data_IF_036628122158
#
_entry.id   IF_036628122158
#
_cell.length_a   1.000
_cell.length_b   1.000
_cell.length_c   1.000
_cell.angle_alpha   90.00
_cell.angle_beta   90.00
_cell.angle_gamma   90.00
#
_symmetry.space_group_name_H-M   'P 1'
#
loop_
_entity.id
_entity.type
_entity.pdbx_description
1 polymer ?
#
# COMPACT_ATOMS: atom_id res chain seq x y z
N UNK A 1 -4.21 -14.08 -2.24
CA UNK A 1 -3.61 -14.24 -0.80
C UNK A 1 -2.32 -14.95 -0.96
N UNK A 2 -0.82 -14.79 -0.95
CA UNK A 2 0.47 -15.36 -0.65
C UNK A 2 -0.05 -16.53 0.76
N UNK A 3 -0.02 -17.65 0.61
CA UNK A 3 -0.23 -18.60 1.60
C UNK A 3 1.32 -19.37 1.78
N UNK A 4 2.48 -19.22 2.66
CA UNK A 4 3.59 -19.88 2.58
C UNK A 4 3.58 -21.46 2.90
N UNK A 5 4.44 -22.55 2.80
CA UNK A 5 4.39 -23.14 3.19
C UNK A 5 4.94 -23.63 4.49
N UNK A 6 4.77 -23.33 5.59
CA UNK A 6 5.20 -23.45 7.07
C UNK A 6 4.47 -24.42 7.86
N UNK A 7 4.87 -25.25 8.75
CA UNK A 7 4.01 -25.78 9.47
C UNK A 7 3.49 -25.30 10.61
N UNK A 8 1.99 -25.87 10.31
CA UNK A 8 0.90 -25.23 11.32
C UNK A 8 0.16 -24.11 10.51
N UNK A 9 0.20 -23.84 9.41
CA UNK A 9 -0.52 -23.07 8.20
C UNK A 9 -2.30 -23.57 7.96
N UNK A 10 -2.34 -24.82 8.19
CA UNK A 10 -3.64 -25.60 7.98
C UNK A 10 -4.52 -25.66 9.26
N UNK A 11 -4.01 -25.14 10.73
CA UNK A 11 -4.51 -24.49 11.71
C UNK A 11 -5.73 -23.66 11.32
N UNK A 12 -7.21 -24.06 12.17
CA UNK A 12 -8.14 -23.56 12.28
C UNK A 12 -8.53 -22.32 12.31
N UNK A 13 -7.41 -21.83 12.64
CA UNK A 13 -7.50 -20.45 13.36
C UNK A 13 -6.42 -19.47 12.74
N UNK A 14 -5.94 -19.79 11.58
CA UNK A 14 -5.29 -18.97 9.86
C UNK A 14 -5.79 -18.53 9.51
N UNK A 15 -6.55 -17.42 9.20
CA UNK A 15 -7.45 -16.48 8.50
C UNK A 15 -6.27 -16.06 7.47
N UNK A 16 -6.62 -15.67 6.07
CA UNK A 16 -6.26 -14.64 4.85
C UNK A 16 -7.51 -13.85 4.78
N UNK A 17 -7.21 -12.57 4.50
CA UNK A 17 -8.47 -11.44 3.80
C UNK A 17 -8.64 -11.33 2.27
N UNK A 18 -9.49 -11.29 1.53
CA UNK A 18 -9.44 -11.20 0.23
C UNK A 18 -10.58 -10.60 -0.19
N UNK A 19 -12.00 -11.13 0.59
CA UNK A 19 -13.41 -10.89 -0.51
C UNK A 19 -13.96 -11.18 0.80
N UNK A 20 -15.63 -11.06 0.32
CA UNK A 20 -16.44 -10.93 1.41
C UNK A 20 -16.56 -12.32 2.41
N UNK A 21 -16.82 -13.34 1.63
CA UNK A 21 -16.47 -14.53 2.32
C UNK A 21 -15.68 -14.45 3.57
N UNK A 22 -14.48 -14.26 3.17
CA UNK A 22 -13.12 -14.37 4.02
C UNK A 22 -13.82 -13.42 5.48
N UNK A 23 -14.37 -11.87 4.79
CA UNK A 23 -14.71 -11.18 5.60
C UNK A 23 -16.02 -12.10 7.08
N UNK A 24 -16.53 -12.82 6.59
CA UNK A 24 -17.38 -13.20 7.18
C UNK A 24 -17.09 -14.63 7.92
N UNK A 25 -16.06 -15.14 7.84
CA UNK A 25 -15.42 -16.08 8.39
C UNK A 25 -14.55 -15.64 9.44
N UNK A 26 -14.11 -14.58 9.54
CA UNK A 26 -13.05 -13.63 10.69
C UNK A 26 -13.89 -13.42 11.26
N UNK A 27 -15.21 -12.73 11.07
CA UNK A 27 -16.51 -12.53 11.76
C UNK A 27 -16.91 -13.38 12.25
N UNK A 28 -17.65 -14.80 11.71
CA UNK A 28 -17.98 -15.68 12.54
C UNK A 28 -17.28 -16.62 13.81
N UNK A 29 -15.90 -16.52 13.22
CA UNK A 29 -14.73 -16.81 14.49
C UNK A 29 -14.94 -16.14 15.60
N UNK A 30 -14.39 -14.88 15.14
CA UNK A 30 -14.81 -13.86 16.48
C UNK A 30 -15.48 -13.78 17.35
N UNK A 31 -16.76 -14.24 16.75
CA UNK A 31 -18.34 -14.06 17.52
C UNK A 31 -18.23 -15.74 18.17
N UNK A 32 -18.04 -16.63 17.81
CA UNK A 32 -17.52 -18.37 17.90
C UNK A 32 -16.73 -18.22 19.34
N UNK A 33 -15.46 -18.03 19.05
CA UNK A 33 -14.52 -18.27 19.93
C UNK A 33 -13.87 -17.24 20.88
N UNK A 34 -14.55 -15.69 20.69
CA UNK A 34 -14.06 -14.39 21.42
C UNK A 34 -12.55 -14.54 21.51
N UNK A 35 -11.69 -14.41 20.29
CA UNK A 35 -10.40 -14.73 20.86
C UNK A 35 -9.45 -13.67 21.28
N UNK A 36 -8.88 -13.88 22.27
CA UNK A 36 -8.57 -12.35 23.09
C UNK A 36 -6.78 -12.17 22.80
N UNK A 37 -6.17 -12.68 22.06
CA UNK A 37 -5.08 -12.45 21.06
C UNK A 37 -4.91 -12.96 19.54
N UNK A 38 -4.31 -11.87 18.75
CA UNK A 38 -4.42 -12.42 17.65
C UNK A 38 -2.83 -12.04 17.12
N UNK A 39 -2.12 -12.60 16.37
CA UNK A 39 -0.95 -12.63 15.56
C UNK A 39 -1.01 -11.94 14.23
N UNK A 40 -0.78 -10.81 13.55
CA UNK A 40 -1.09 -10.08 12.23
C UNK A 40 0.13 -10.53 11.77
N UNK A 41 0.55 -11.30 10.72
CA UNK A 41 1.40 -11.75 10.19
C UNK A 41 1.48 -10.55 8.75
N UNK A 42 2.60 -9.55 8.61
CA UNK A 42 2.71 -8.77 7.56
C UNK A 42 1.82 -7.28 7.86
N UNK A 43 2.58 -6.07 7.79
CA UNK A 43 2.21 -5.13 7.75
C UNK A 43 2.23 -4.11 7.07
N UNK A 44 1.33 -4.37 5.69
CA UNK A 44 1.18 -3.43 4.62
C UNK A 44 -0.32 -3.52 5.29
N UNK A 45 -1.09 -2.75 4.30
CA UNK A 45 -2.36 -1.92 4.27
C UNK A 45 -3.54 -3.21 4.83
N UNK A 46 -3.51 -4.07 4.43
CA UNK A 46 -4.30 -5.07 4.34
C UNK A 46 -4.28 -5.44 6.68
N UNK A 47 -2.84 -6.00 6.57
CA UNK A 47 -2.34 -6.12 8.08
C UNK A 47 -3.25 -5.27 9.21
N UNK A 48 -2.35 -3.93 8.72
CA UNK A 48 -2.85 -2.38 9.44
C UNK A 48 -4.18 -2.56 9.87
N UNK A 49 -5.02 -2.67 8.54
CA UNK A 49 -6.17 -2.56 8.57
C UNK A 49 -7.33 -3.98 9.60
N UNK A 50 -6.72 -4.16 9.62
CA UNK A 50 -6.71 -5.67 10.18
C UNK A 50 -6.74 -5.85 11.74
N UNK A 51 -5.11 -4.93 12.09
CA UNK A 51 -5.17 -5.03 13.23
C UNK A 51 -5.76 -4.02 14.07
N UNK A 52 -6.00 -2.71 13.26
CA UNK A 52 -6.75 -1.46 14.07
C UNK A 52 -8.22 -2.11 14.19
N UNK A 53 -8.72 -2.48 13.00
CA UNK A 53 -10.37 -3.94 13.11
C UNK A 53 -9.88 -4.47 14.76
N UNK A 54 -9.01 -5.52 14.86
CA UNK A 54 -9.41 -6.47 15.77
C UNK A 54 -8.98 -5.62 17.20
N UNK A 55 -7.89 -4.76 17.36
CA UNK A 55 -7.57 -3.78 18.31
C UNK A 55 -8.74 -3.25 18.92
N UNK A 56 -9.80 -2.34 18.38
CA UNK A 56 -11.39 -1.46 18.18
C UNK A 56 -12.41 -2.63 19.18
N UNK A 57 -11.88 -4.26 18.40
CA UNK A 57 -13.10 -5.40 19.23
C UNK A 57 -12.18 -5.75 20.88
N UNK A 58 -11.53 -5.07 20.92
CA UNK A 58 -10.88 -5.55 22.06
C UNK A 58 -9.77 -6.67 22.40
N UNK A 59 -9.62 -7.45 21.17
CA UNK A 59 -8.65 -8.26 20.63
C UNK A 59 -6.82 -7.96 21.09
N UNK A 60 -6.07 -8.34 22.24
CA UNK A 60 -4.65 -7.73 22.02
C UNK A 60 -4.18 -8.74 20.58
N UNK A 61 -3.71 -7.63 19.99
CA UNK A 61 -2.67 -7.60 18.71
C UNK A 61 -1.22 -7.29 18.37
N UNK A 62 -0.33 -8.65 17.65
CA UNK A 62 0.68 -8.28 17.74
C UNK A 62 1.02 -8.28 16.47
N UNK A 63 1.91 -7.48 15.80
CA UNK A 63 2.14 -7.27 14.22
C UNK A 63 3.62 -8.08 14.52
N UNK A 64 3.61 -8.40 13.32
CA UNK A 64 5.04 -9.18 12.61
C UNK A 64 5.32 -9.06 11.25
N UNK A 65 6.19 -8.69 10.95
CA UNK A 65 6.61 -7.80 9.82
C UNK A 65 8.27 -8.20 9.44
N UNK A 66 8.16 -8.91 8.38
CA UNK A 66 9.57 -9.38 7.68
C UNK A 66 10.65 -8.28 7.41
N UNK A 67 10.26 -7.69 6.80
CA UNK A 67 11.14 -6.28 6.78
C UNK A 67 11.47 -5.65 7.70
N UNK A 68 12.30 -4.69 7.47
CA UNK A 68 12.91 -3.44 8.18
C UNK A 68 11.83 -2.47 9.01
N UNK A 69 10.69 -2.18 8.00
CA UNK A 69 9.77 -1.79 8.76
C UNK A 69 8.12 -1.80 7.74
N UNK A 70 7.38 -1.02 8.33
CA UNK A 70 5.81 -1.77 8.06
C UNK A 70 5.32 -0.28 6.47
N UNK A 71 4.43 -0.97 5.96
CA UNK A 71 3.91 -0.19 4.96
C UNK A 71 5.30 -0.01 3.80
N UNK A 72 5.27 -0.85 2.81
CA UNK A 72 6.72 -1.32 1.97
C UNK A 72 6.43 -0.05 1.08
N UNK A 73 5.16 0.82 0.66
CA UNK A 73 5.23 1.73 -0.21
C UNK A 73 6.06 3.00 0.38
N UNK A 74 6.29 3.13 1.51
CA UNK A 74 7.16 4.62 2.47
C UNK A 74 8.35 4.30 2.46
N UNK A 75 9.19 4.91 2.60
CA UNK A 75 10.52 4.67 3.45
C UNK A 75 10.48 4.77 4.90
N UNK A 76 12.33 4.28 5.28
CA UNK A 76 12.49 3.88 6.59
C UNK A 76 11.98 5.22 7.16
N UNK A 77 12.34 6.83 7.01
CA UNK A 77 11.99 7.64 7.98
C UNK A 77 10.69 7.93 7.92
N UNK A 78 9.66 7.77 6.94
CA UNK A 78 8.49 7.87 7.27
C UNK A 78 7.89 6.85 7.84
N UNK A 79 8.13 5.73 7.74
CA UNK A 79 8.05 4.65 8.75
C UNK A 79 7.91 4.00 10.23
N UNK A 80 9.03 5.38 10.43
CA UNK A 80 9.28 5.28 12.26
C UNK A 80 8.03 6.38 12.76
N UNK A 81 7.52 7.10 12.25
CA UNK A 81 6.37 7.69 12.43
C UNK A 81 5.37 6.62 12.73
N UNK A 82 4.84 5.68 11.90
CA UNK A 82 3.92 4.61 11.77
C UNK A 82 4.20 3.57 12.61
N UNK A 83 5.27 3.17 13.18
CA UNK A 83 6.37 2.29 13.97
C UNK A 83 5.66 3.18 15.41
N UNK A 84 5.70 4.32 15.50
CA UNK A 84 5.76 4.85 16.67
C UNK A 84 4.29 4.69 17.71
N UNK A 85 3.50 4.87 15.96
CA UNK A 85 1.80 5.49 16.54
C UNK A 85 1.43 4.02 16.63
N UNK A 86 1.83 2.85 16.12
CA UNK A 86 1.08 1.56 15.97
C UNK A 86 1.82 1.31 17.74
N UNK A 87 2.64 1.26 18.40
CA UNK A 87 2.73 1.09 19.63
C UNK A 87 2.00 1.74 20.49
N UNK A 88 1.89 3.17 20.29
CA UNK A 88 1.22 3.68 20.48
C UNK A 88 -0.54 3.87 21.38
N UNK A 89 -0.68 2.80 19.96
CA UNK A 89 -2.52 2.38 20.12
C UNK A 89 -2.32 1.00 20.88
N UNK A 90 -1.00 0.82 21.92
CA UNK A 90 -1.04 -0.76 22.52
C UNK A 90 -0.84 -2.21 21.73
N UNK A 91 -0.51 -2.01 20.28
CA UNK A 91 -0.26 -2.67 19.14
C UNK A 91 1.30 -3.29 19.51
N UNK A 92 1.70 -4.56 20.06
CA UNK A 92 2.97 -5.06 19.89
C UNK A 92 3.44 -5.28 18.16
N UNK A 93 4.87 -4.84 18.11
CA UNK A 93 5.05 -4.55 16.64
C UNK A 93 6.81 -5.04 16.76
N UNK A 94 6.75 -6.39 16.09
CA UNK A 94 8.09 -6.95 15.69
C UNK A 94 8.86 -6.97 14.07
N UNK A 95 9.81 -6.31 13.73
CA UNK A 95 10.16 -5.64 12.70
C UNK A 95 11.57 -6.94 12.43
N UNK A 96 11.63 -7.25 10.88
CA UNK A 96 12.42 -7.69 10.69
C UNK A 96 12.54 -9.66 11.29
N UNK A 97 11.42 -9.62 11.42
CA UNK A 97 11.07 -11.35 11.53
C UNK A 97 9.88 -11.73 10.82
N UNK A 98 10.41 -13.51 10.62
CA UNK A 98 9.32 -13.91 10.25
C UNK A 98 8.67 -15.20 10.87
N UNK A 99 7.61 -15.19 10.74
CA UNK A 99 6.64 -16.24 11.20
C UNK A 99 7.58 -17.63 10.48
N UNK A 100 7.97 -18.74 11.33
CA UNK A 100 8.25 -19.96 10.57
C UNK A 100 7.45 -21.23 10.98
N UNK A 101 6.90 -21.03 11.93
CA UNK A 101 5.81 -21.81 12.33
C UNK A 101 4.46 -21.31 13.22
N UNK A 102 3.42 -22.19 13.17
CA UNK A 102 2.06 -22.24 13.98
C UNK A 102 2.20 -23.24 14.61
N UNK A 103 1.62 -23.22 15.66
CA UNK A 103 0.65 -24.46 16.90
C UNK A 103 -0.67 -23.77 17.17
N UNK A 104 -1.09 -24.80 17.78
CA UNK A 104 -2.47 -24.71 18.62
C UNK A 104 -2.19 -23.50 19.40
N UNK A 105 -0.97 -22.63 20.08
CA UNK A 105 -0.96 -21.71 21.18
C UNK A 105 -0.44 -20.11 20.66
N UNK A 106 0.32 -20.36 19.03
CA UNK A 106 0.45 -19.60 18.87
C UNK A 106 1.30 -19.34 17.49
N UNK A 107 2.54 -18.41 16.87
CA UNK A 107 2.93 -18.03 16.30
C UNK A 107 4.58 -18.45 16.35
N UNK A 108 5.74 -19.43 15.32
CA UNK A 108 7.11 -19.42 16.26
C UNK A 108 7.67 -18.29 15.24
N UNK A 109 8.64 -17.26 15.69
CA UNK A 109 9.27 -16.21 14.95
C UNK A 109 10.27 -16.64 14.11
N UNK A 110 11.53 -16.00 13.99
CA UNK A 110 12.92 -16.26 13.14
C UNK A 110 13.64 -16.69 14.13
N UNK A 111 13.71 -15.69 15.18
CA UNK A 111 14.26 -15.70 16.53
C UNK A 111 14.45 -16.57 17.26
N UNK A 112 13.11 -17.36 17.14
CA UNK A 112 12.48 -18.75 18.35
C UNK A 112 11.28 -18.15 19.19
N UNK A 113 11.18 -16.70 19.59
CA UNK A 113 10.34 -16.55 20.23
C UNK A 113 8.73 -17.39 20.10
N UNK A 114 7.92 -17.59 21.21
CA UNK A 114 7.23 -17.95 20.65
C UNK A 114 5.42 -16.43 21.10
N UNK A 115 4.69 -16.07 19.91
CA UNK A 115 4.13 -15.40 20.56
C UNK A 115 2.80 -15.93 20.95
N UNK A 116 1.93 -15.95 21.77
CA UNK A 116 0.46 -16.48 22.27
C UNK A 116 -0.35 -15.82 21.21
N UNK A 117 -1.15 -16.61 20.57
CA UNK A 117 -2.38 -16.03 19.65
C UNK A 117 -3.39 -17.26 19.29
N UNK A 118 -4.67 -16.59 19.56
CA UNK A 118 -5.73 -17.63 19.77
C UNK A 118 -6.08 -17.69 18.22
N UNK A 119 -6.06 -16.51 17.54
CA UNK A 119 -6.25 -16.25 16.08
C UNK A 119 -4.93 -15.81 14.85
N UNK A 120 -4.93 -16.27 14.00
CA UNK A 120 -3.56 -15.59 13.16
C UNK A 120 -4.17 -15.29 11.75
N UNK A 121 -3.74 -13.60 11.71
CA UNK A 121 -4.21 -12.90 10.37
C UNK A 121 -3.00 -13.16 9.57
N UNK A 122 -3.10 -13.85 8.11
CA UNK A 122 -1.79 -13.69 7.40
C UNK A 122 -2.12 -12.91 6.19
N UNK A 123 -1.24 -11.85 6.25
CA UNK A 123 -1.28 -10.82 5.19
C UNK A 123 0.36 -10.27 4.71
N UNK A 124 0.46 -11.64 4.38
CA UNK A 124 1.86 -11.15 3.70
C UNK A 124 2.16 -11.07 2.02
N UNK A 125 1.25 -10.10 1.45
CA UNK A 125 0.86 -9.71 0.44
C UNK A 125 -0.07 -10.84 -0.83
N UNK A 126 0.01 -10.39 -2.04
CA UNK A 126 -0.89 -10.65 -2.83
C UNK A 126 0.21 -11.44 -3.68
N UNK A 127 -0.40 -12.30 -4.94
CA UNK A 127 0.25 -12.54 -6.58
C UNK A 127 -0.92 -12.78 -7.50
N UNK A 128 -0.99 -12.53 -8.41
CA UNK A 128 -1.70 -12.85 -9.78
C UNK A 128 -2.03 -14.07 -9.88
N UNK A 129 -3.36 -14.72 -9.77
CA UNK A 129 -3.62 -16.01 -9.44
C UNK A 129 -3.87 -16.17 -11.47
N UNK A 130 -2.86 -16.56 -11.90
CA UNK A 130 -2.80 -17.16 -13.59
C UNK A 130 -2.20 -18.30 -13.85
N UNK A 131 -1.93 -19.12 -12.71
CA UNK A 131 -2.00 -20.45 -13.00
C UNK A 131 -2.35 -21.03 -14.21
N UNK A 132 -3.81 -20.93 -14.54
CA UNK A 132 -4.88 -21.16 -15.26
C UNK A 132 -4.61 -20.87 -16.57
N UNK A 133 -3.94 -20.35 -16.92
CA UNK A 133 -3.21 -19.55 -18.07
C UNK A 133 -1.79 -20.17 -18.45
N UNK A 134 -1.25 -20.70 -17.73
CA UNK A 134 0.07 -22.02 -17.91
C UNK A 134 -0.54 -22.42 -19.37
N UNK A 135 0.08 -22.57 -20.44
CA UNK A 135 0.26 -23.18 -21.78
C UNK A 135 -0.81 -22.68 -22.77
N UNK A 136 -1.03 -21.27 -22.24
CA UNK A 136 -2.14 -20.60 -23.14
C UNK A 136 -1.97 -19.87 -23.91
N UNK A 137 -0.19 -19.77 -24.22
CA UNK A 137 0.73 -18.97 -25.06
C UNK A 137 0.48 -17.03 -24.72
N UNK A 138 -0.91 -17.06 -23.37
CA UNK A 138 -0.33 -15.40 -22.88
C UNK A 138 0.92 -15.48 -22.36
N UNK A 139 1.16 -14.41 -23.01
CA UNK A 139 2.96 -14.07 -22.23
C UNK A 139 2.34 -13.57 -20.99
N UNK A 140 3.41 -14.20 -19.11
CA UNK A 140 3.21 -13.94 -18.06
C UNK A 140 5.18 -13.30 -17.58
N UNK A 141 4.83 -12.56 -16.82
CA UNK A 141 6.12 -11.67 -16.33
C UNK A 141 6.23 -12.87 -15.25
N UNK A 142 7.74 -12.16 -14.46
CA UNK A 142 8.43 -12.95 -13.65
C UNK A 142 8.10 -13.22 -12.23
N UNK A 143 6.77 -12.55 -11.83
CA UNK A 143 5.87 -12.75 -10.88
C UNK A 143 4.45 -13.15 -11.15
N UNK A 144 4.42 -13.80 -12.48
CA UNK A 144 2.76 -14.37 -12.63
C UNK A 144 2.26 -13.00 -13.33
N UNK A 145 2.24 -11.83 -13.39
CA UNK A 145 1.71 -10.83 -14.10
C UNK A 145 1.33 -11.13 -15.85
N UNK A 146 0.24 -10.94 -16.35
CA UNK A 146 -0.03 -10.91 -17.54
C UNK A 146 0.33 -9.51 -18.24
N UNK A 147 1.07 -9.40 -19.00
CA UNK A 147 1.91 -8.78 -19.74
C UNK A 147 0.91 -8.11 -21.11
N UNK A 148 1.08 -6.53 -21.09
CA UNK A 148 0.06 -5.91 -21.91
C UNK A 148 0.43 -5.39 -22.34
N UNK A 149 -0.04 -4.84 -23.48
CA UNK A 149 0.44 -3.37 -24.24
C UNK A 149 -0.47 -2.09 -23.19
N UNK A 150 -0.29 -0.65 -23.88
CA UNK A 150 -0.67 0.15 -23.35
C UNK A 150 -2.35 0.12 -23.87
N UNK A 151 -2.48 -0.79 -25.30
CA UNK A 151 -4.36 -0.76 -24.98
C UNK A 151 -5.04 -1.99 -24.07
N UNK A 152 -3.75 -2.12 -23.62
CA UNK A 152 -4.28 -3.55 -22.06
C UNK A 152 -4.63 -4.99 -23.49
N UNK A 153 -4.21 -4.86 -24.26
CA UNK A 153 -3.95 -6.16 -25.32
C UNK A 153 -2.85 -7.46 -24.55
N UNK A 154 -3.35 -8.01 -24.43
CA UNK A 154 -2.46 -9.46 -24.14
C UNK A 154 -1.22 -10.09 -25.62
N UNK A 155 -0.32 -10.39 -25.51
CA UNK A 155 0.33 -11.50 -26.53
C UNK A 155 -0.93 -12.11 -27.45
N UNK A 156 -2.11 -12.97 -26.77
CA UNK A 156 -2.87 -14.03 -27.36
C UNK A 156 -3.98 -12.57 -28.30
N UNK A 157 -4.21 -12.64 -29.73
CA UNK A 157 -4.92 -11.72 -30.22
C UNK A 157 -6.62 -11.90 -29.55
N UNK A 158 -7.26 -10.78 -29.81
CA UNK A 158 -8.81 -10.56 -29.09
C UNK A 158 -8.52 -10.42 -27.54
N UNK A 159 -7.53 -10.87 -26.82
CA UNK A 159 -7.85 -10.93 -25.52
C UNK A 159 -6.73 -9.81 -24.94
N UNK A 160 -7.68 -9.24 -23.85
CA UNK A 160 -7.01 -8.40 -22.73
C UNK A 160 -7.25 -8.83 -21.24
N UNK A 161 -6.40 -8.11 -20.53
CA UNK A 161 -6.17 -8.23 -19.71
C UNK A 161 -5.94 -7.03 -18.67
N UNK A 162 -6.57 -6.53 -17.27
CA UNK A 162 -6.86 -5.74 -16.71
C UNK A 162 -6.41 -6.10 -14.69
N UNK A 163 -6.55 -5.22 -14.35
CA UNK A 163 -6.62 -5.36 -13.05
C UNK A 163 -5.87 -5.30 -12.26
N UNK A 164 -5.75 -5.79 -10.91
CA UNK A 164 -4.24 -6.60 -9.94
C UNK A 164 -3.58 -7.48 -10.84
N UNK A 165 -3.86 -8.38 -11.82
CA UNK A 165 -3.37 -9.36 -12.48
C UNK A 165 -2.32 -8.76 -13.73
N UNK A 166 -2.49 -7.81 -14.27
CA UNK A 166 -1.66 -7.21 -15.12
C UNK A 166 -0.96 -6.24 -15.16
N UNK A 167 0.75 -5.91 -15.77
CA UNK A 167 1.73 -5.14 -15.46
C UNK A 167 0.91 -3.78 -16.15
N UNK A 168 1.50 -2.94 -15.62
CA UNK A 168 1.61 -1.35 -15.95
C UNK A 168 2.81 -0.69 -15.70
N UNK A 169 2.73 -0.19 -16.60
CA UNK A 169 4.21 0.82 -16.71
C UNK A 169 3.75 1.63 -15.79
N UNK A 170 4.33 1.82 -14.72
CA UNK A 170 5.19 3.40 -14.13
C UNK A 170 5.62 4.44 -14.54
N UNK A 171 5.11 5.65 -14.62
CA UNK A 171 4.97 6.54 -15.44
C UNK A 171 6.50 7.25 -14.77
N UNK A 172 6.81 7.12 -14.26
CA UNK A 172 8.28 8.21 -13.29
C UNK A 172 9.28 7.03 -13.58
N UNK A 173 9.53 5.59 -13.53
CA UNK A 173 10.69 4.88 -13.86
C UNK A 173 10.34 4.43 -15.30
N UNK A 174 8.98 4.55 -16.01
CA UNK A 174 9.46 4.42 -17.35
C UNK A 174 9.01 2.32 -17.34
N UNK A 175 9.08 1.53 -16.04
CA UNK A 175 9.11 0.49 -15.73
C UNK A 175 8.09 -0.29 -16.10
N UNK A 176 7.41 -1.54 -16.24
CA UNK A 176 6.49 -2.48 -16.23
C UNK A 176 6.53 -2.99 -15.23
N UNK A 177 4.98 -2.76 -13.82
CA UNK A 177 5.44 -3.22 -12.36
C UNK A 177 3.50 -3.67 -12.59
N UNK A 178 3.77 -4.31 -11.06
CA UNK A 178 2.16 -4.13 -10.66
C UNK A 178 1.90 -3.31 -9.86
N UNK A 179 0.51 -2.96 -9.86
CA UNK A 179 0.05 -2.02 -8.91
C UNK A 179 -1.40 -2.68 -8.68
N UNK A 180 -1.37 -2.94 -7.37
CA UNK A 180 -2.48 -4.04 -7.49
C UNK A 180 -3.12 -2.75 -6.60
N UNK A 181 -4.22 -1.71 -7.40
CA UNK A 181 -4.95 -0.76 -6.62
C UNK A 181 -6.04 -0.51 -7.56
N UNK A 182 -7.26 -0.12 -6.87
CA UNK A 182 -8.47 0.10 -7.30
C UNK A 182 -8.71 1.10 -8.62
N UNK A 183 -7.93 1.93 -8.41
CA UNK A 183 -8.23 3.14 -9.14
C UNK A 183 -6.89 2.77 -10.54
N UNK A 184 -6.23 2.39 -10.67
CA UNK A 184 -5.76 1.70 -12.36
C UNK A 184 -6.61 0.84 -12.68
N UNK A 185 -7.10 -0.20 -11.90
CA UNK A 185 -7.80 -1.37 -12.66
C UNK A 185 -9.51 -0.84 -13.00
N UNK A 186 -9.64 0.17 -12.63
CA UNK A 186 -11.37 0.94 -12.77
C UNK A 186 -10.79 1.60 -14.30
N UNK A 187 -9.96 2.51 -14.39
CA UNK A 187 -9.89 3.28 -15.36
C UNK A 187 -9.29 2.29 -16.44
N UNK A 188 -8.39 1.34 -16.43
CA UNK A 188 -8.31 -0.30 -17.22
C UNK A 188 -9.39 -0.49 -17.64
N UNK A 189 -10.00 -0.47 -17.12
CA UNK A 189 -11.87 -1.26 -17.17
C UNK A 189 -11.98 -0.59 -18.56
N UNK A 190 -12.43 0.82 -17.89
CA UNK A 190 -13.37 1.84 -18.76
C UNK A 190 -12.07 2.18 -20.48
N UNK A 191 -11.01 1.62 -20.50
CA UNK A 191 -10.08 1.92 -21.44
C UNK A 191 -10.26 0.55 -22.20
N UNK A 192 -10.21 -1.15 -21.94
CA UNK A 192 -10.41 -2.30 -22.12
C UNK A 192 -11.87 -1.89 -22.95
N UNK A 193 -12.95 -1.81 -22.32
CA UNK A 193 -14.46 -1.02 -22.89
C UNK A 193 -14.31 -0.45 -24.14
N UNK A 194 -13.69 0.61 -23.98
CA UNK A 194 -13.62 1.42 -25.15
C UNK A 194 -12.67 0.91 -26.34
N UNK A 195 -11.96 0.11 -26.17
CA UNK A 195 -11.54 -0.21 -27.17
C UNK A 195 -12.16 -1.67 -27.66
N UNK A 196 -12.59 -2.66 -27.06
CA UNK A 196 -13.68 -3.33 -27.54
C UNK A 196 -14.53 -3.04 -28.35
N UNK A 197 -15.15 -1.51 -27.81
CA UNK A 197 -16.03 -1.04 -28.85
C UNK A 197 -15.36 -0.47 -30.50
N UNK A 198 -13.99 -0.39 -30.17
CA UNK A 198 -13.59 0.44 -31.53
C UNK A 198 -12.58 1.49 -31.35
N UNK A 199 -12.63 2.07 -29.95
CA UNK A 199 -12.23 3.65 -29.79
C UNK A 199 -10.78 3.65 -29.67
N UNK A 200 -10.04 2.49 -29.37
CA UNK A 200 -8.87 2.87 -29.51
C UNK A 200 -8.08 4.08 -28.61
N UNK A 201 -8.04 3.67 -26.78
CA UNK A 201 -8.21 4.06 -26.13
C UNK A 201 -7.05 3.96 -25.31
N UNK A 202 -5.82 4.75 -25.51
CA UNK A 202 -4.31 4.09 -24.71
C UNK A 202 -4.64 4.30 -22.85
N UNK A 203 -4.14 3.18 -22.72
CA UNK A 203 -3.86 3.52 -20.75
C UNK A 203 -2.02 3.93 -20.86
N UNK A 204 -2.71 5.34 -19.95
CA UNK A 204 -1.31 6.05 -20.12
C UNK A 204 -0.09 5.91 -18.29
N UNK A 205 -0.59 4.53 -18.39
CA UNK A 205 0.30 4.16 -17.25
C UNK A 205 -0.13 4.84 -15.71
N UNK A 206 0.34 4.37 -14.84
CA UNK A 206 0.24 4.63 -12.77
C UNK A 206 1.87 4.84 -12.71
N UNK A 207 1.18 5.50 -11.69
CA UNK A 207 2.28 6.28 -10.29
C UNK A 207 1.68 5.96 -9.24
N UNK A 208 1.03 4.58 -9.09
CA UNK A 208 0.83 3.76 -7.76
C UNK A 208 0.19 4.65 -6.65
N UNK A 209 -0.35 5.80 -7.14
CA UNK A 209 -0.89 6.35 -5.65
C UNK A 209 -1.49 5.84 -4.80
N UNK A 210 -1.33 6.01 -3.45
CA UNK A 210 -2.34 4.84 -2.62
C UNK A 210 -2.52 6.00 -1.14
N UNK A 211 -3.04 5.46 -0.11
CA UNK A 211 -3.41 6.11 0.94
C UNK A 211 -3.92 4.87 1.89
N UNK A 212 -3.86 4.75 3.36
CA UNK A 212 -4.40 4.27 4.31
C UNK A 212 -4.84 5.09 5.47
N UNK A 213 -6.07 4.52 6.00
CA UNK A 213 -6.00 5.20 7.24
C UNK A 213 -5.84 4.03 8.66
N UNK A 214 -5.13 4.51 9.29
CA UNK A 214 -4.90 3.63 10.45
C UNK A 214 -5.39 4.04 11.85
N UNK A 215 -6.18 3.88 12.50
CA UNK A 215 -7.16 4.45 13.74
C UNK A 215 -7.39 6.14 13.40
N UNK A 216 -6.34 6.85 13.71
CA UNK A 216 -6.50 8.63 13.53
C UNK A 216 -5.28 8.81 13.11
N UNK A 217 -4.26 8.13 12.41
CA UNK A 217 -3.09 7.93 11.34
C UNK A 217 -3.65 8.33 10.02
N UNK A 218 -3.32 8.38 9.24
CA UNK A 218 -3.52 8.47 7.57
C UNK A 218 -2.16 8.42 7.08
N UNK A 219 -1.85 7.32 6.17
CA UNK A 219 -0.26 7.08 5.02
C UNK A 219 -0.73 7.44 4.02
N UNK A 220 0.17 8.12 3.24
CA UNK A 220 -0.46 8.37 1.56
C UNK A 220 1.00 8.56 0.88
N UNK A 221 0.90 8.17 -0.43
CA UNK A 221 2.13 7.54 -1.10
C UNK A 221 1.92 8.12 -2.61
N UNK A 222 2.82 8.36 -3.58
CA UNK A 222 2.27 8.83 -4.70
C UNK A 222 3.62 9.03 -5.66
N UNK A 223 4.16 8.43 -6.78
CA UNK A 223 5.70 7.90 -7.62
C UNK A 223 6.08 7.21 -6.90
N UNK A 224 7.63 7.70 -7.01
CA UNK A 224 9.18 6.40 -6.32
C UNK A 224 9.41 7.03 -5.19
N UNK A 225 10.13 6.07 -4.11
CA UNK A 225 10.15 6.58 -2.89
C UNK A 225 11.88 5.98 -2.93
N UNK A 226 12.76 6.48 -2.35
CA UNK A 226 14.28 6.47 -2.33
C UNK A 226 14.92 5.42 -2.64
N UNK A 227 14.23 3.93 -2.35
CA UNK A 227 14.66 2.63 -2.23
C UNK A 227 14.75 2.42 -3.87
N UNK A 228 13.57 2.45 -4.48
CA UNK A 228 13.51 2.58 -5.54
C UNK A 228 14.41 3.38 -6.51
N UNK A 229 14.57 4.78 -6.17
CA UNK A 229 15.41 5.52 -7.18
C UNK A 229 16.91 4.79 -6.87
N UNK A 230 17.42 4.79 -5.51
CA UNK A 230 18.19 3.35 -5.73
C UNK A 230 18.93 2.25 -6.30
N UNK A 231 17.89 1.68 -5.65
CA UNK A 231 17.54 0.42 -7.09
C UNK A 231 18.18 0.92 -8.62
N UNK A 232 16.91 1.77 -9.01
CA UNK A 232 17.66 2.02 -10.11
C UNK A 232 19.09 2.88 -10.52
N UNK A 233 19.89 3.12 -9.52
CA UNK A 233 20.88 4.44 -10.13
C UNK A 233 20.48 5.82 -10.05
N UNK A 234 19.11 6.42 -10.23
CA UNK A 234 18.58 7.87 -10.30
C UNK A 234 18.86 7.99 -9.10
N UNK A 235 19.73 9.41 -9.98
CA UNK A 235 19.79 10.51 -8.74
C UNK A 235 18.89 11.15 -8.13
N UNK A 236 18.51 11.64 -7.26
CA UNK A 236 17.58 12.28 -6.81
C UNK A 236 18.02 13.50 -5.18
N UNK A 237 17.00 14.59 -4.96
CA UNK A 237 17.60 14.66 -3.77
C UNK A 237 16.14 14.68 -3.01
N UNK A 238 16.10 15.06 -1.34
CA UNK A 238 14.57 14.88 -0.73
C UNK A 238 14.81 16.04 -0.37
N UNK A 239 13.34 16.70 0.28
CA UNK A 239 12.95 17.65 1.39
C UNK A 239 11.98 16.71 2.18
N UNK A 240 12.08 17.09 3.33
CA UNK A 240 11.38 16.71 4.63
C UNK A 240 10.51 17.47 5.48
N UNK A 241 9.07 17.94 5.41
CA UNK A 241 8.84 19.20 6.46
C UNK A 241 7.76 18.92 7.32
N UNK A 242 7.64 19.24 7.92
CA UNK A 242 6.43 18.88 9.61
C UNK A 242 5.61 20.02 9.52
N UNK A 243 4.62 20.24 9.74
CA UNK A 243 3.75 21.59 9.76
C UNK A 243 2.21 20.86 10.04
N UNK A 244 1.39 21.86 10.49
CA UNK A 244 0.05 21.84 11.07
C UNK A 244 -0.97 21.50 9.69
N UNK A 245 -1.97 20.61 9.55
CA UNK A 245 -3.18 20.48 8.79
C UNK A 245 -3.83 21.67 8.27
N UNK A 246 -3.81 22.90 9.44
CA UNK A 246 -4.73 24.02 8.96
C UNK A 246 -3.87 25.03 9.98
N UNK A 247 -4.40 26.13 9.56
CA UNK A 247 -3.96 27.51 10.34
C UNK A 247 -3.28 27.37 12.29
N UNK A 248 -2.76 27.67 12.49
CA UNK A 248 -2.15 27.32 13.85
C UNK A 248 -3.05 28.04 14.93
N UNK A 249 -3.80 28.95 14.68
CA UNK A 249 -4.78 29.41 15.26
C UNK A 249 -6.12 28.74 15.39
N UNK A 250 -6.14 28.21 14.45
CA UNK A 250 -7.87 27.68 14.82
C UNK A 250 -7.89 25.99 15.10
N UNK A 251 -9.10 25.23 16.44
CA UNK A 251 -8.71 24.15 16.60
C UNK A 251 -8.52 23.24 16.27
N UNK A 252 -8.30 22.23 16.74
CA UNK A 252 -8.31 20.72 15.92
C UNK A 252 -7.25 20.31 14.96
N UNK A 253 -5.89 21.13 14.40
CA UNK A 253 -4.91 21.34 13.43
C UNK A 253 -4.03 19.76 14.50
N UNK A 254 -3.69 19.01 13.37
CA UNK A 254 -2.95 17.93 13.52
C UNK A 254 -1.86 17.96 12.54
N UNK A 255 -0.29 17.45 13.25
CA UNK A 255 0.37 17.61 12.77
C UNK A 255 0.53 16.61 11.31
N UNK A 256 1.58 16.73 10.66
CA UNK A 256 1.66 16.27 9.22
C UNK A 256 3.30 16.08 8.44
N UNK A 257 4.00 15.25 8.47
CA UNK A 257 5.08 14.94 7.93
C UNK A 257 5.05 14.47 6.13
N UNK A 258 5.53 15.63 5.64
CA UNK A 258 5.45 15.42 4.08
C UNK A 258 7.41 15.55 3.50
N UNK A 259 7.20 14.20 2.73
CA UNK A 259 8.49 14.21 2.31
C UNK A 259 8.55 14.03 0.48
N UNK A 260 9.26 14.82 -0.03
CA UNK A 260 9.09 14.67 -1.53
C UNK A 260 10.53 14.93 -2.22
N UNK A 261 10.32 14.30 -3.03
CA UNK A 261 11.53 12.90 -3.94
C UNK A 261 11.68 14.18 -5.15
N UNK A 262 13.20 14.92 -5.71
CA UNK A 262 12.79 15.76 -6.67
C UNK A 262 14.01 15.01 -7.83
N UNK A 263 14.07 15.27 -8.97
CA UNK A 263 15.08 14.66 -9.76
C UNK A 263 15.91 16.62 -9.96
N UNK A 264 17.25 16.33 -9.50
CA UNK A 264 18.53 17.26 -8.95
C UNK A 264 18.19 18.49 -10.01
N UNK A 265 18.36 18.37 -11.38
CA UNK A 265 18.72 19.39 -11.79
C UNK A 265 17.66 20.10 -12.80
N UNK A 266 16.26 19.73 -12.52
CA UNK A 266 15.13 19.76 -13.16
C UNK A 266 13.96 20.32 -12.20
N UNK A 267 14.70 20.10 -10.50
CA UNK A 267 13.05 20.02 -9.37
C UNK A 267 12.14 19.12 -9.77
N UNK A 268 11.91 18.22 -10.75
CA UNK A 268 10.91 17.85 -11.24
C UNK A 268 10.33 16.86 -9.84
N UNK A 269 9.30 16.50 -9.78
CA UNK A 269 8.46 15.24 -8.52
C UNK A 269 8.63 14.15 -9.29
N UNK A 270 9.59 13.67 -8.36
CA UNK A 270 9.49 11.80 -8.77
C UNK A 270 8.49 11.25 -7.72
N UNK A 271 7.93 11.91 -6.68
CA UNK A 271 7.32 10.93 -6.00
C UNK A 271 6.80 11.97 -4.40
N UNK A 272 6.48 11.32 -3.46
CA UNK A 272 5.96 12.25 -2.41
C UNK A 272 5.00 10.93 -1.68
N UNK A 273 5.36 11.23 -0.25
CA UNK A 273 5.26 10.34 0.85
C UNK A 273 4.52 11.44 2.26
N UNK A 274 3.44 11.45 2.69
CA UNK A 274 2.73 11.82 3.57
C UNK A 274 2.77 10.97 4.66
N UNK A 275 2.89 11.17 5.70
CA UNK A 275 2.21 10.50 7.20
C UNK A 275 1.58 11.92 8.33
N UNK A 276 -0.03 11.75 8.62
CA UNK A 276 -0.12 12.64 9.45
C UNK A 276 -1.93 12.73 9.84
N UNK A 277 -2.53 13.54 10.77
CA UNK A 277 -3.72 13.00 10.53
C UNK A 277 -4.44 13.72 9.60
N UNK A 278 -5.44 14.85 9.79
CA UNK A 278 -6.34 15.41 9.09
C UNK A 278 -5.61 16.21 7.76
N UNK A 279 -6.37 16.11 6.65
CA UNK A 279 -5.71 16.63 5.50
C UNK A 279 -4.56 16.03 5.03
N UNK A 280 -4.54 15.08 4.98
CA UNK A 280 -3.26 13.90 4.34
C UNK A 280 -3.70 13.47 3.21
N UNK A 281 -4.88 13.48 2.55
CA UNK A 281 -6.00 13.06 1.96
C UNK A 281 -5.73 14.23 0.57
N UNK A 282 -6.14 15.47 0.88
CA UNK A 282 -5.99 16.69 -0.05
C UNK A 282 -4.49 16.88 -0.45
N UNK A 283 -3.63 16.95 0.56
CA UNK A 283 -1.84 16.79 0.00
C UNK A 283 -1.45 16.43 -0.86
N UNK A 284 -1.82 14.46 -0.83
CA UNK A 284 -1.39 13.93 -1.43
C UNK A 284 -1.90 13.74 -2.94
N UNK A 285 -3.50 14.02 -3.14
CA UNK A 285 -3.63 14.23 -4.17
C UNK A 285 -3.08 15.91 -5.15
N UNK A 286 -2.39 16.42 -4.88
CA UNK A 286 -1.65 17.96 -5.23
C UNK A 286 -0.88 16.98 -5.91
N UNK A 287 -0.09 16.33 -4.76
CA UNK A 287 1.31 15.70 -4.90
C UNK A 287 1.25 14.71 -6.21
N UNK A 288 0.31 13.76 -6.38
CA UNK A 288 -0.18 13.20 -7.98
C UNK A 288 -0.42 13.67 -8.69
N UNK A 289 -1.05 14.59 -8.49
CA UNK A 289 -1.29 15.40 -9.85
C UNK A 289 0.05 16.50 -10.36
N UNK A 290 0.44 16.66 -9.60
CA UNK A 290 2.03 17.09 -9.66
C UNK A 290 2.98 15.89 -9.99
N UNK A 291 2.76 14.82 -9.59
CA UNK A 291 4.00 13.93 -10.63
C UNK A 291 3.44 13.16 -11.24
N UNK A 292 2.51 13.50 -12.02
CA UNK A 292 1.33 12.91 -13.24
C UNK A 292 1.76 13.77 -14.43
N UNK A 293 1.93 15.15 -13.84
CA UNK A 293 2.47 15.78 -15.05
C UNK A 293 3.19 16.58 -15.36
N UNK A 294 4.12 15.91 -13.99
CA UNK A 294 5.68 16.07 -14.36
C UNK A 294 5.94 17.47 -14.21
N UNK A 295 5.51 17.92 -12.86
CA UNK A 295 5.72 19.42 -12.22
C UNK A 295 6.74 19.42 -11.49
N UNK A 296 7.33 20.66 -11.54
CA UNK A 296 8.56 20.74 -10.19
C UNK A 296 8.49 21.38 -8.82
N UNK A 297 9.20 21.61 -8.25
CA UNK A 297 8.98 22.33 -7.00
C UNK A 297 8.74 24.01 -6.98
N UNK A 298 8.81 24.02 -8.05
CA UNK A 298 8.64 25.81 -8.62
C UNK A 298 7.48 25.80 -8.61
N UNK A 299 6.95 25.10 -9.66
CA UNK A 299 5.59 24.79 -10.35
C UNK A 299 4.50 24.77 -8.69
N UNK A 300 4.90 23.82 -7.65
CA UNK A 300 4.40 23.92 -6.47
C UNK A 300 4.20 25.23 -5.83
N UNK A 301 4.76 25.91 -5.85
CA UNK A 301 4.98 27.46 -5.28
C UNK A 301 4.07 28.21 -6.37
N UNK A 302 3.53 28.26 -7.13
CA UNK A 302 2.65 29.24 -7.88
C UNK A 302 1.44 28.57 -7.97
N UNK A 303 1.20 27.05 -7.05
CA UNK A 303 -0.47 26.47 -7.44
C UNK A 303 -1.46 27.37 -6.38
N UNK A 304 -2.35 28.15 -7.13
CA UNK A 304 -3.19 28.70 -5.88
C UNK A 304 -4.10 27.71 -5.24
N UNK A 305 -3.90 27.17 -4.31
CA UNK A 305 -4.31 26.47 -3.28
C UNK A 305 -5.09 26.87 -2.52
N UNK A 306 -6.70 26.22 -2.40
CA UNK A 306 -7.88 26.76 -1.51
C UNK A 306 -7.45 26.69 0.12
N UNK A 307 -7.56 27.93 0.24
CA UNK A 307 -6.84 28.30 2.12
C UNK A 307 -8.49 28.94 2.95
N UNK A 308 -8.63 28.28 3.77
CA UNK A 308 -9.58 28.88 4.99
C UNK A 308 -9.15 28.25 6.48
N UNK A 309 -8.99 28.81 7.38
CA UNK A 309 -8.29 28.51 8.61
C UNK A 309 -8.56 27.42 9.10
N UNK A 310 -9.39 26.04 8.60
CA UNK A 310 -10.01 25.20 9.40
C UNK A 310 -9.37 24.12 8.20
N UNK A 311 -8.98 24.56 7.22
CA UNK A 311 -8.36 23.58 5.71
C UNK A 311 -6.79 23.66 5.47
N UNK A 312 -6.57 24.51 5.50
CA UNK A 312 -4.95 24.79 5.52
C UNK A 312 -4.37 26.10 5.97
N UNK A 313 -2.97 25.96 6.08
CA UNK A 313 -2.20 27.42 6.37
C UNK A 313 -2.79 28.00 4.97
N UNK A 314 -2.15 29.72 5.30
CA UNK A 314 -1.97 30.24 3.74
C UNK A 314 -0.78 30.33 3.17
N UNK A 315 -0.21 29.17 2.40
CA UNK A 315 1.02 29.54 2.21
C UNK A 315 1.28 29.53 0.33
#
# INVERSE_FOLDING_TARGET
PIRPAIPGIEENKVFTLRNIPDTYRIYDHIKETAPRSCAVIGAGFIGLEMAENLAERGVRVTVVEGASHVMPPIDMDMAHQVHNYIRAQGIDLYLGQTCTAMDKDGVILKDGRKIPADMVILSIGVRPDTGFLKDSGIELGARGEILVNSYMETSAPDVYALGDAASVRHIVSGKQVLIPLASPANKQGRIVGDNLCGRKTAYKGSQGTSIMKFFGLTVAVTGEKEESLQAQGRAFCKVITTSASQAGYYPGGEMMTVKTLFEPDTGRILGAQIVGGKGVDKRIDDMANAVRFGLTGFDLQEMELAYAPPFSSAK
#
